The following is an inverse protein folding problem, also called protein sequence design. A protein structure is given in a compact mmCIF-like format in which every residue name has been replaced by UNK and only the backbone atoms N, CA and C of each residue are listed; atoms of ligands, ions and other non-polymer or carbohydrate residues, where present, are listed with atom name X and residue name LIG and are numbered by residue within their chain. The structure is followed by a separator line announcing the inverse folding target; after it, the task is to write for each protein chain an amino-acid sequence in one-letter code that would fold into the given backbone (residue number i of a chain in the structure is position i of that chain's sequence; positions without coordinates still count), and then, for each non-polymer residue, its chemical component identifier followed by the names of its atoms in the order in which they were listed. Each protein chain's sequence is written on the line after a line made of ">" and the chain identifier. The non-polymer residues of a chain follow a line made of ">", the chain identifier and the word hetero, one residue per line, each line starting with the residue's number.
data_IF_758832286379
#
_entry.id   IF_758832286379
#
_cell.length_a   1.000
_cell.length_b   1.000
_cell.length_c   1.000
_cell.angle_alpha   90.00
_cell.angle_beta   90.00
_cell.angle_gamma   90.00
#
_symmetry.space_group_name_H-M   'P 1'
#
loop_
_entity.id
_entity.type
_entity.pdbx_description
1 polymer ?
#
# COMPACT_ATOMS: atom_id res chain seq x y z
N UNK A 1 -4.86 -21.11 4.90
CA UNK A 1 -3.36 -20.81 4.22
C UNK A 1 -2.40 -20.60 5.13
N UNK A 2 -1.59 -21.47 5.22
CA UNK A 2 -0.45 -21.82 6.37
C UNK A 2 0.59 -20.71 6.19
N UNK A 3 0.91 -20.38 7.61
CA UNK A 3 1.81 -19.06 7.47
C UNK A 3 3.02 -19.12 6.93
N UNK A 4 3.90 -20.14 6.66
CA UNK A 4 4.40 -20.45 5.39
C UNK A 4 4.75 -20.38 4.35
N UNK A 5 3.17 -19.68 4.04
CA UNK A 5 2.67 -19.80 2.42
C UNK A 5 2.53 -18.46 2.47
N UNK A 6 2.21 -17.61 3.26
CA UNK A 6 1.93 -16.32 3.21
C UNK A 6 3.03 -15.30 3.37
N UNK A 7 3.98 -15.75 4.53
CA UNK A 7 5.29 -15.31 4.46
C UNK A 7 6.18 -14.79 2.97
N UNK A 8 6.31 -16.24 2.33
CA UNK A 8 6.74 -16.89 0.77
C UNK A 8 5.83 -15.93 -0.10
N UNK A 9 4.72 -15.74 -0.18
CA UNK A 9 3.84 -14.88 -0.70
C UNK A 9 4.10 -13.43 -0.50
N UNK A 10 3.97 -13.18 0.13
CA UNK A 10 5.06 -11.19 0.50
C UNK A 10 6.41 -10.91 0.07
N UNK A 11 7.00 -12.09 0.52
CA UNK A 11 8.12 -12.23 0.19
C UNK A 11 8.57 -12.10 -1.47
N UNK A 12 7.80 -13.11 -1.86
CA UNK A 12 7.75 -13.06 -3.76
C UNK A 12 7.17 -11.76 -4.06
N UNK A 13 6.28 -11.43 -3.56
CA UNK A 13 5.42 -9.81 -4.22
C UNK A 13 6.36 -8.84 -4.24
N UNK A 14 7.38 -8.75 -2.55
CA UNK A 14 8.42 -8.00 -2.62
C UNK A 14 9.03 -7.95 -3.39
N UNK A 15 10.28 -9.09 -3.70
CA UNK A 15 11.08 -9.18 -4.72
C UNK A 15 10.39 -8.94 -6.10
N UNK A 16 9.50 -8.58 -6.64
CA UNK A 16 8.34 -8.66 -7.79
C UNK A 16 8.72 -7.26 -8.28
N UNK A 17 7.57 -6.47 -6.88
CA UNK A 17 7.67 -4.87 -7.53
C UNK A 17 9.18 -4.44 -6.63
N UNK A 18 9.95 -4.59 -6.28
CA UNK A 18 11.68 -4.20 -5.85
C UNK A 18 12.29 -4.29 -7.38
N UNK A 19 11.65 -5.08 -8.36
CA UNK A 19 12.69 -5.33 -9.19
C UNK A 19 12.17 -4.74 -10.38
N UNK A 20 10.91 -4.44 -10.60
CA UNK A 20 10.35 -3.73 -11.45
C UNK A 20 10.91 -2.26 -11.19
N UNK A 21 11.09 -1.90 -9.94
CA UNK A 21 11.54 -0.56 -9.43
C UNK A 21 12.68 -0.47 -9.54
N UNK A 22 13.68 -1.42 -9.39
CA UNK A 22 14.61 -0.97 -9.78
C UNK A 22 15.32 -0.90 -10.81
N UNK A 23 14.17 -1.78 -12.26
CA UNK A 23 14.73 -1.56 -12.97
C UNK A 23 14.15 -0.34 -14.11
N UNK A 24 13.16 0.37 -13.75
CA UNK A 24 12.78 1.57 -14.10
C UNK A 24 13.98 2.64 -13.59
N UNK A 25 14.26 2.78 -12.36
CA UNK A 25 15.31 3.39 -11.83
C UNK A 25 16.60 3.57 -12.61
N UNK A 26 16.80 2.15 -13.20
CA UNK A 26 17.78 2.06 -14.20
C UNK A 26 17.67 2.35 -15.26
N UNK A 27 16.55 2.72 -15.99
CA UNK A 27 16.43 2.93 -17.33
C UNK A 27 16.50 4.49 -17.41
N UNK A 28 15.64 5.41 -16.36
CA UNK A 28 15.30 6.33 -16.66
C UNK A 28 16.47 7.31 -16.42
N UNK A 29 17.36 7.02 -15.02
CA UNK A 29 17.95 7.38 -14.34
C UNK A 29 17.68 7.88 -13.05
N UNK A 30 18.49 8.37 -12.32
CA UNK A 30 17.27 8.64 -10.63
C UNK A 30 17.26 9.94 -10.68
N UNK A 31 17.45 11.39 -11.49
CA UNK A 31 16.77 11.88 -11.75
C UNK A 31 15.37 12.54 -12.35
N UNK A 32 15.39 11.48 -13.07
CA UNK A 32 13.30 11.33 -13.79
C UNK A 32 12.87 10.84 -12.86
N UNK A 33 13.45 9.54 -12.32
CA UNK A 33 12.74 8.62 -11.23
C UNK A 33 11.66 9.60 -9.59
N UNK A 34 13.17 10.15 -9.47
CA UNK A 34 12.76 10.61 -8.22
C UNK A 34 11.21 11.62 -8.10
N UNK A 35 10.37 12.31 -9.15
CA UNK A 35 9.30 12.74 -9.01
C UNK A 35 7.96 12.14 -9.13
N UNK A 36 8.31 11.27 -9.74
CA UNK A 36 7.33 9.76 -10.13
C UNK A 36 7.27 9.41 -8.61
N UNK A 37 8.40 8.41 -8.28
CA UNK A 37 8.25 8.13 -6.93
C UNK A 37 8.27 8.66 -5.74
N UNK A 38 8.02 10.23 -5.52
CA UNK A 38 7.45 11.54 -4.27
C UNK A 38 5.99 11.05 -5.01
N UNK A 39 5.33 11.41 -6.13
CA UNK A 39 4.03 11.28 -6.61
C UNK A 39 3.40 10.30 -6.22
N UNK A 40 4.23 8.95 -5.93
CA UNK A 40 3.48 7.58 -6.41
C UNK A 40 3.45 7.27 -4.64
N UNK A 41 4.18 7.94 -3.60
CA UNK A 41 4.20 7.85 -2.12
C UNK A 41 3.06 8.82 -1.59
N UNK A 42 3.19 9.89 -2.01
CA UNK A 42 2.09 10.80 -1.81
C UNK A 42 0.73 10.51 -2.00
N UNK A 43 0.36 9.68 -3.63
CA UNK A 43 -0.76 9.12 -3.55
C UNK A 43 -1.12 7.56 -2.41
N UNK A 44 -0.25 6.49 -2.28
CA UNK A 44 -0.11 5.82 -1.28
C UNK A 44 -0.81 6.22 0.02
N UNK A 45 -0.17 7.42 0.53
CA UNK A 45 -0.30 8.34 1.46
C UNK A 45 -1.64 8.35 2.04
N UNK A 46 -2.41 9.04 0.61
CA UNK A 46 -3.56 9.46 0.54
C UNK A 46 -4.39 8.61 0.58
N UNK A 47 -3.89 7.70 -0.29
CA UNK A 47 -5.04 6.21 -0.10
C UNK A 47 -5.19 5.27 1.60
N UNK A 48 -4.25 5.20 2.14
CA UNK A 48 -4.31 5.08 3.14
C UNK A 48 -4.65 5.79 4.56
N UNK A 49 -4.97 7.31 4.10
CA UNK A 49 -5.24 8.14 5.51
C UNK A 49 -6.57 7.99 4.60
N UNK A 50 -6.89 8.16 3.51
CA UNK A 50 -8.43 7.72 2.99
C UNK A 50 -9.32 6.38 3.49
N UNK A 51 -8.78 5.66 3.64
CA UNK A 51 -8.95 4.16 3.93
C UNK A 51 -9.18 4.17 5.52
N UNK A 52 -7.92 4.53 6.40
CA UNK A 52 -8.39 4.92 7.94
C UNK A 52 -9.32 5.82 8.29
N UNK A 53 -9.65 6.84 7.53
CA UNK A 53 -10.36 8.03 7.95
C UNK A 53 -11.99 6.97 7.58
N UNK A 54 -12.10 6.37 6.45
CA UNK A 54 -13.52 5.64 6.05
C UNK A 54 -13.64 4.73 6.96
N UNK A 55 -12.81 3.63 7.36
CA UNK A 55 -13.06 2.97 8.37
C UNK A 55 -13.29 3.61 9.71
N UNK A 56 -13.44 4.54 10.52
CA UNK A 56 -13.73 5.08 11.56
C UNK A 56 -14.93 6.19 11.35
N UNK A 57 -15.37 6.04 10.19
CA UNK A 57 -16.93 6.48 9.76
C UNK A 57 -18.07 5.41 9.82
N UNK A 58 -17.61 4.04 9.90
CA UNK A 58 -18.28 2.99 10.18
C UNK A 58 -18.40 2.22 11.62
N UNK A 59 -17.59 2.73 12.37
CA UNK A 59 -18.01 2.15 13.96
C UNK A 59 -19.18 3.61 14.70
N UNK A 60 -20.15 4.37 14.03
CA UNK A 60 -20.83 5.50 14.67
C UNK A 60 -22.10 4.72 14.47
N UNK A 61 -22.45 3.71 14.53
CA UNK A 61 -24.04 3.52 14.69
C UNK A 61 -24.17 2.11 15.39
N UNK A 62 -23.79 1.69 16.29
CA UNK A 62 -24.42 0.54 17.53
C UNK A 62 -25.78 1.04 18.25
N UNK A 63 -26.57 0.73 17.64
CA UNK A 63 -27.98 1.28 17.82
C UNK A 63 -28.27 -0.03 19.19
N UNK A 64 -28.42 0.66 19.96
CA UNK A 64 -29.26 0.19 21.52
C UNK A 64 -30.21 -0.77 21.14
N UNK A 65 -30.30 -1.76 21.56
CA UNK A 65 -31.59 -2.43 21.61
C UNK A 65 -32.10 -2.42 22.83
N UNK A 66 -33.28 -1.62 22.85
CA UNK A 66 -34.05 -1.28 23.96
C UNK A 66 -34.96 -2.68 24.01
N UNK A 67 -35.20 -3.08 25.06
CA UNK A 67 -36.06 -4.47 25.44
C UNK A 67 -35.78 -5.36 25.10
#
# INVERSE_FOLDING_TARGET
>A
MDENLKITLIGLLTLFIGTIFASIIASFGFTDVIPGLISFLIAAVIVVIGFRLSDHRRGGHRMTPRH
#
